data_IF_820644448346
#
_entry.id   IF_820644448346
#
_cell.length_a   1.000
_cell.length_b   1.000
_cell.length_c   1.000
_cell.angle_alpha   90.00
_cell.angle_beta   90.00
_cell.angle_gamma   90.00
#
_symmetry.space_group_name_H-M   'P 1'
#
loop_
_entity.id
_entity.type
_entity.pdbx_description
1 polymer ?
#
# COMPACT_ATOMS: atom_id res chain seq x y z
N UNK A 1 -4.59 -19.38 8.54
CA UNK A 1 -4.88 -18.56 7.52
C UNK A 1 -5.45 -19.05 6.13
N UNK A 2 -6.06 -18.45 5.42
CA UNK A 2 -6.01 -19.15 4.06
C UNK A 2 -6.41 -18.29 3.04
N UNK A 3 -5.48 -17.79 2.60
CA UNK A 3 -5.24 -17.07 1.26
C UNK A 3 -5.68 -17.51 -0.01
N UNK A 4 -6.81 -16.85 -0.58
CA UNK A 4 -7.20 -17.26 -2.26
C UNK A 4 -7.36 -16.01 -3.11
N UNK A 5 -7.32 -16.50 -4.52
CA UNK A 5 -7.75 -15.21 -5.26
C UNK A 5 -9.29 -15.12 -5.16
N UNK A 6 -9.30 -13.82 -5.31
CA UNK A 6 -10.59 -13.14 -5.37
C UNK A 6 -11.14 -12.86 -6.67
N UNK A 7 -12.35 -13.07 -7.46
CA UNK A 7 -12.62 -12.46 -8.38
C UNK A 7 -13.98 -11.26 -8.49
N UNK A 8 -14.49 -11.07 -9.64
CA UNK A 8 -14.78 -9.69 -9.37
C UNK A 8 -16.45 -9.62 -9.14
N UNK A 9 -17.14 -10.76 -8.36
CA UNK A 9 -18.18 -10.72 -7.93
C UNK A 9 -17.89 -10.46 -6.56
N UNK A 10 -16.74 -10.82 -6.02
CA UNK A 10 -15.83 -10.69 -4.62
C UNK A 10 -15.47 -9.33 -4.61
N UNK A 11 -15.40 -8.32 -5.22
CA UNK A 11 -15.03 -7.13 -5.30
C UNK A 11 -15.19 -6.16 -4.12
N UNK A 12 -16.59 -6.38 -3.72
CA UNK A 12 -16.97 -5.73 -2.62
C UNK A 12 -16.47 -5.86 -0.96
N UNK A 13 -16.48 -7.24 -1.03
CA UNK A 13 -15.52 -8.07 -0.16
C UNK A 13 -14.51 -7.67 -0.18
N UNK A 14 -13.72 -7.83 -1.13
CA UNK A 14 -12.51 -7.35 -1.65
C UNK A 14 -11.68 -5.88 -0.85
N UNK A 15 -12.89 -5.13 -1.54
CA UNK A 15 -12.35 -3.73 -0.81
C UNK A 15 -12.86 -3.23 0.05
N UNK A 16 -13.99 -4.13 1.46
CA UNK A 16 -13.89 -3.75 3.03
C UNK A 16 -12.96 -3.70 3.67
N UNK A 17 -12.03 -4.55 3.13
CA UNK A 17 -10.37 -4.45 4.00
C UNK A 17 -9.08 -3.93 3.27
N UNK A 18 -9.59 -3.09 1.95
CA UNK A 18 -8.56 -2.10 1.56
C UNK A 18 -8.64 -1.35 1.84
N UNK A 19 -7.38 -0.52 2.60
CA UNK A 19 -6.99 1.13 3.23
C UNK A 19 -6.65 2.06 2.34
N UNK A 20 -5.86 1.11 1.28
CA UNK A 20 -4.86 2.61 0.84
C UNK A 20 -5.40 2.40 -0.99
N UNK A 21 -5.68 3.34 -1.39
CA UNK A 21 -6.13 3.90 -2.61
C UNK A 21 -5.46 2.93 -3.77
N UNK A 22 -4.56 2.90 -4.06
CA UNK A 22 -3.26 2.02 -5.15
C UNK A 22 -3.93 0.49 -4.67
N UNK A 23 -4.61 -0.03 -3.91
CA UNK A 23 -4.34 -1.43 -3.69
C UNK A 23 -6.32 -1.93 -3.98
N UNK A 24 -7.14 -0.63 -4.51
CA UNK A 24 -8.75 -1.14 -4.63
C UNK A 24 -8.94 -2.03 -5.94
N UNK A 25 -9.64 -2.23 -5.98
CA UNK A 25 -10.27 -3.01 -6.91
C UNK A 25 -10.16 -2.24 -8.24
N UNK A 26 -10.91 -0.83 -8.30
CA UNK A 26 -11.14 -0.06 -9.26
C UNK A 26 -9.60 0.54 -10.02
N UNK A 27 -8.54 0.40 -8.95
CA UNK A 27 -7.17 0.60 -9.50
C UNK A 27 -6.63 -0.14 -10.32
N UNK A 28 -7.06 -2.09 -9.80
CA UNK A 28 -6.38 -3.19 -10.03
C UNK A 28 -7.35 -3.00 -11.78
N UNK A 29 -8.56 -2.35 -12.15
CA UNK A 29 -9.16 -2.32 -13.58
C UNK A 29 -8.15 -1.14 -14.25
N UNK A 30 -7.74 0.12 -13.63
CA UNK A 30 -7.29 0.77 -14.40
C UNK A 30 -6.14 0.28 -14.69
N UNK A 31 -4.89 -0.90 -13.80
CA UNK A 31 -3.97 -1.27 -14.44
C UNK A 31 -4.05 -2.14 -15.42
N UNK A 32 -5.20 -3.12 -15.44
CA UNK A 32 -5.50 -4.03 -16.79
C UNK A 32 -5.72 -3.21 -17.99
N UNK A 33 -6.31 -2.28 -17.86
CA UNK A 33 -7.09 -1.10 -18.85
C UNK A 33 -5.41 -0.70 -19.71
N UNK A 34 -4.11 -0.85 -18.88
CA UNK A 34 -3.10 -0.30 -19.09
C UNK A 34 -2.15 -1.55 -19.63
N UNK A 35 -2.85 -2.38 -20.02
CA UNK A 35 -1.94 -3.67 -20.36
C UNK A 35 -1.79 -4.41 -19.25
N UNK A 36 -1.85 -4.36 -17.87
CA UNK A 36 -1.29 -5.06 -16.81
C UNK A 36 -2.03 -6.51 -16.63
N UNK A 37 -1.29 -7.83 -16.09
CA UNK A 37 -2.00 -8.54 -15.27
C UNK A 37 -1.90 -8.31 -13.95
N UNK A 38 -3.57 -8.37 -13.37
CA UNK A 38 -3.79 -8.17 -11.72
C UNK A 38 -4.22 -9.16 -11.10
N UNK A 39 -3.71 -9.98 -10.04
CA UNK A 39 -4.62 -10.85 -9.23
C UNK A 39 -4.48 -10.19 -8.23
N UNK A 40 -6.13 -10.43 -7.52
CA UNK A 40 -6.38 -10.11 -5.82
C UNK A 40 -6.39 -11.22 -5.07
N UNK A 41 -6.24 -11.29 -4.02
CA UNK A 41 -6.04 -12.05 -3.27
C UNK A 41 -6.46 -11.54 -1.81
N UNK A 42 -7.34 -12.46 -0.91
CA UNK A 42 -7.86 -12.14 -0.30
C UNK A 42 -7.57 -13.44 0.85
N UNK A 43 -7.28 -12.78 2.32
CA UNK A 43 -6.70 -13.70 3.49
C UNK A 43 -7.85 -13.86 4.37
N UNK A 44 -8.25 -15.20 4.68
CA UNK A 44 -9.24 -15.14 5.66
C UNK A 44 -8.65 -15.87 7.07
N UNK A 45 -9.33 -15.94 8.04
CA UNK A 45 -9.64 -16.10 9.05
C UNK A 45 -10.49 -16.61 9.38
N UNK A 46 -11.11 -17.88 9.56
CA UNK A 46 -12.09 -18.67 10.09
C UNK A 46 -13.90 -18.10 9.26
N UNK A 47 -12.90 -18.23 7.86
CA UNK A 47 -13.85 -17.92 6.72
C UNK A 47 -14.65 -16.22 6.46
N UNK A 48 -13.94 -15.68 7.46
CA UNK A 48 -14.37 -13.87 7.84
C UNK A 48 -12.90 -13.06 6.63
N UNK A 49 -12.75 -12.67 6.27
CA UNK A 49 -11.65 -11.79 5.33
C UNK A 49 -11.08 -11.00 6.41
N UNK A 50 -9.77 -10.89 6.52
CA UNK A 50 -8.97 -10.01 7.22
C UNK A 50 -7.84 -9.07 6.84
N UNK A 51 -7.60 -9.04 5.43
CA UNK A 51 -6.59 -8.51 4.79
C UNK A 51 -6.74 -8.68 3.25
N UNK A 52 -6.39 -7.56 2.56
CA UNK A 52 -6.10 -8.12 1.04
C UNK A 52 -5.45 -7.68 0.32
N UNK A 53 -4.83 -8.09 -0.98
CA UNK A 53 -3.86 -7.35 -1.89
C UNK A 53 -4.14 -7.74 -3.34
N UNK A 54 -3.51 -6.80 -3.76
CA UNK A 54 -3.17 -6.92 -5.07
C UNK A 54 -2.06 -6.93 -5.36
N UNK A 55 -1.52 -8.15 -6.72
CA UNK A 55 -0.20 -8.11 -7.55
C UNK A 55 -0.39 -7.90 -8.40
N UNK A 56 0.34 -6.79 -9.25
CA UNK A 56 0.33 -6.42 -10.64
C UNK A 56 1.38 -6.89 -11.71
N UNK A 57 1.50 -7.61 -12.68
CA UNK A 57 2.60 -8.10 -13.46
C UNK A 57 2.47 -7.20 -14.66
N UNK A 58 3.73 -6.00 -15.27
CA UNK A 58 3.73 -5.91 -16.38
C UNK A 58 4.88 -6.44 -17.37
N UNK A 59 4.76 -6.86 -18.44
CA UNK A 59 5.90 -7.72 -19.49
C UNK A 59 6.41 -6.83 -20.14
N UNK A 60 7.92 -7.20 -19.79
CA UNK A 60 9.14 -6.59 -20.32
C UNK A 60 9.10 -6.43 -21.87
N UNK A 61 8.93 -5.33 -22.68
CA UNK A 61 8.96 -5.25 -24.09
C UNK A 61 10.08 -6.37 -24.94
N UNK A 62 9.50 -6.80 -26.01
CA UNK A 62 10.39 -7.96 -26.62
C UNK A 62 11.15 -8.96 -25.99
N UNK A 63 10.17 -9.37 -24.82
CA UNK A 63 10.95 -10.54 -23.53
C UNK A 63 9.30 -11.37 -23.60
N UNK A 64 9.47 -12.37 -22.79
CA UNK A 64 8.59 -13.15 -22.03
C UNK A 64 8.55 -13.41 -20.63
N UNK A 65 9.26 -12.21 -20.07
CA UNK A 65 9.27 -12.00 -18.77
C UNK A 65 8.51 -11.08 -18.33
N UNK A 66 8.30 -10.84 -17.06
CA UNK A 66 7.26 -9.98 -16.65
C UNK A 66 8.35 -8.88 -15.71
N UNK A 67 7.41 -7.86 -14.98
CA UNK A 67 7.89 -7.67 -13.51
C UNK A 67 6.44 -7.62 -12.48
N UNK A 68 6.72 -7.90 -11.08
CA UNK A 68 5.54 -8.20 -10.41
C UNK A 68 5.81 -6.58 -9.34
N UNK A 69 4.58 -6.40 -8.90
CA UNK A 69 4.49 -5.04 -8.13
C UNK A 69 3.22 -5.25 -7.37
N UNK A 70 3.70 -5.11 -5.89
CA UNK A 70 2.70 -5.17 -4.75
C UNK A 70 2.70 -3.33 -4.36
N UNK A 71 1.93 -2.60 -4.12
CA UNK A 71 1.86 -1.24 -4.04
C UNK A 71 1.18 -1.14 -3.06
N UNK A 72 2.01 -0.88 -2.11
CA UNK A 72 1.23 -0.40 -0.60
C UNK A 72 -0.29 -1.23 -0.01
N UNK A 73 1.09 -2.66 0.09
CA UNK A 73 0.05 -3.58 0.08
C UNK A 73 0.13 -4.26 1.86
N UNK A 74 -0.07 -5.16 2.26
CA UNK A 74 -0.38 -5.68 3.93
C UNK A 74 1.16 -5.39 3.93
N UNK A 75 1.40 -5.60 5.30
CA UNK A 75 2.84 -6.35 5.82
C UNK A 75 3.12 -7.79 5.51
N UNK A 76 4.28 -7.99 5.02
CA UNK A 76 5.16 -8.92 4.68
C UNK A 76 5.27 -10.26 5.42
N UNK A 77 4.73 -11.00 4.86
CA UNK A 77 4.79 -12.45 5.79
C UNK A 77 4.72 -13.74 4.76
N UNK A 78 5.35 -14.53 5.48
CA UNK A 78 5.96 -15.84 4.72
C UNK A 78 4.35 -16.44 4.01
N UNK A 79 3.20 -16.46 4.36
CA UNK A 79 2.13 -16.81 2.98
C UNK A 79 2.13 -16.20 2.11
N UNK A 80 2.35 -14.75 2.29
CA UNK A 80 2.51 -13.49 1.38
C UNK A 80 3.62 -14.31 -0.04
N UNK A 81 4.56 -14.43 0.45
CA UNK A 81 5.60 -14.74 -0.03
C UNK A 81 5.29 -16.00 -0.71
N UNK A 82 4.93 -16.87 -0.27
CA UNK A 82 4.66 -18.58 -0.79
C UNK A 82 3.61 -18.24 -1.60
N UNK A 83 2.62 -17.24 -1.68
CA UNK A 83 1.59 -17.55 -2.91
C UNK A 83 1.92 -16.52 -3.88
N UNK A 84 2.55 -15.11 -3.72
CA UNK A 84 3.39 -14.20 -4.55
C UNK A 84 4.12 -15.00 -5.31
N UNK A 85 5.16 -16.13 -4.89
CA UNK A 85 6.06 -16.90 -5.31
C UNK A 85 5.39 -17.65 -6.26
N UNK A 86 4.32 -18.35 -6.40
CA UNK A 86 3.77 -18.77 -7.24
C UNK A 86 3.17 -18.41 -8.41
N UNK A 87 2.70 -17.26 -7.84
CA UNK A 87 2.24 -16.50 -8.81
C UNK A 87 3.18 -15.87 -9.95
N UNK A 88 4.18 -15.34 -9.41
CA UNK A 88 5.50 -14.37 -10.12
C UNK A 88 6.11 -16.02 -11.21
N UNK A 89 5.92 -17.50 -10.77
CA UNK A 89 7.08 -18.32 -11.98
C UNK A 89 5.70 -18.10 -12.72
N UNK A 90 4.31 -18.57 -12.65
CA UNK A 90 4.00 -18.36 -13.84
C UNK A 90 3.05 -17.44 -14.56
N UNK A 91 3.88 -16.03 -14.13
CA UNK A 91 3.78 -15.24 -15.29
C UNK A 91 5.61 -14.43 -15.83
N UNK A 92 6.10 -15.83 -15.52
CA UNK A 92 7.45 -15.23 -15.83
C UNK A 92 8.11 -14.62 -15.34
N UNK A 93 7.99 -14.31 -14.25
CA UNK A 93 8.69 -12.81 -13.46
C UNK A 93 10.09 -12.29 -13.02
N UNK A 94 10.85 -11.90 -13.46
CA UNK A 94 12.44 -11.90 -13.13
C UNK A 94 12.53 -11.54 -11.33
N UNK A 95 11.36 -10.49 -10.92
CA UNK A 95 11.27 -10.33 -9.27
C UNK A 95 9.80 -9.62 -9.37
N UNK A 96 9.74 -9.64 -8.37
CA UNK A 96 8.43 -9.29 -7.18
C UNK A 96 8.72 -7.86 -6.77
N UNK A 97 8.12 -6.80 -6.57
CA UNK A 97 8.45 -5.70 -5.96
C UNK A 97 7.33 -5.33 -4.82
N UNK A 98 8.22 -5.40 -3.58
CA UNK A 98 7.19 -4.93 -2.43
C UNK A 98 7.02 -3.73 -1.74
N UNK A 99 6.00 -2.69 -1.59
CA UNK A 99 6.27 -1.66 -0.89
C UNK A 99 4.96 -2.01 0.06
N UNK A 100 4.70 -2.50 0.95
CA UNK A 100 4.37 -2.28 2.48
C UNK A 100 3.86 -1.01 2.52
N UNK A 101 2.30 -0.86 2.95
CA UNK A 101 1.99 0.48 3.67
C UNK A 101 2.09 0.00 5.40
N UNK A 102 3.15 0.32 5.93
CA UNK A 102 3.17 -0.15 7.27
C UNK A 102 4.44 1.33 7.30
N UNK A 103 4.13 2.13 8.41
CA UNK A 103 5.04 3.22 8.75
C UNK A 103 6.37 2.50 9.88
N UNK A 104 7.60 2.23 9.39
CA UNK A 104 8.69 2.17 9.72
C UNK A 104 8.92 2.73 11.09
N UNK A 105 8.79 4.42 10.99
CA UNK A 105 8.94 5.06 11.79
C UNK A 105 8.20 6.51 12.05
N UNK A 106 7.75 7.19 13.59
CA UNK A 106 6.76 8.36 13.45
C UNK A 106 7.60 9.54 13.89
N UNK A 107 7.91 10.60 12.94
CA UNK A 107 8.62 11.68 13.77
C UNK A 107 8.19 12.71 14.27
N UNK A 108 8.38 13.05 14.92
CA UNK A 108 6.92 14.38 15.47
C UNK A 108 7.48 15.66 15.57
N UNK A 109 6.79 16.47 15.73
CA UNK A 109 7.16 17.93 15.35
C UNK A 109 8.21 18.46 16.74
N UNK A 110 8.17 18.03 17.42
CA UNK A 110 8.82 17.91 19.28
C UNK A 110 10.33 17.52 18.64
N UNK A 111 10.93 17.30 17.33
CA UNK A 111 12.01 16.56 16.89
C UNK A 111 12.17 14.96 17.75
N UNK A 112 10.89 14.40 18.48
CA UNK A 112 11.17 13.06 18.97
C UNK A 112 10.94 11.87 17.78
N UNK A 113 11.38 10.86 17.57
CA UNK A 113 11.43 9.62 17.16
C UNK A 113 11.46 8.37 17.44
N UNK A 114 10.12 7.61 16.51
CA UNK A 114 9.14 6.87 17.50
C UNK A 114 9.47 5.40 15.78
N UNK A 115 9.88 4.47 16.84
CA UNK A 115 10.25 3.13 15.55
C UNK A 115 9.19 2.25 15.89
N UNK A 116 8.18 2.05 15.18
CA UNK A 116 7.09 1.28 15.23
C UNK A 116 7.14 -0.22 14.52
N UNK A 117 8.09 0.22 13.50
CA UNK A 117 8.54 -1.58 13.06
C UNK A 117 9.84 -1.78 12.35
N UNK A 118 10.03 -3.15 12.57
CA UNK A 118 11.60 -3.28 11.94
C UNK A 118 11.19 -4.29 10.21
N UNK A 119 12.11 -3.78 9.80
CA UNK A 119 12.33 -4.11 8.29
C UNK A 119 12.31 -5.38 8.04
N UNK A 120 11.30 -6.09 7.29
CA UNK A 120 11.40 -7.62 7.54
C UNK A 120 12.50 -8.36 7.11
N UNK A 121 12.99 -8.93 7.49
CA UNK A 121 14.57 -9.82 7.30
C UNK A 121 13.73 -11.39 6.51
N UNK A 122 13.81 -11.71 4.87
CA UNK A 122 13.46 -12.99 4.61
C UNK A 122 14.53 -13.25 3.76
N UNK A 123 15.25 -14.31 3.33
CA UNK A 123 16.10 -14.58 2.60
C UNK A 123 15.98 -14.32 1.42
N UNK A 124 14.94 -14.70 0.92
CA UNK A 124 14.30 -14.13 -0.50
C UNK A 124 13.83 -13.04 -0.90
N UNK A 125 14.17 -11.53 0.24
CA UNK A 125 14.10 -9.94 0.06
C UNK A 125 15.08 -9.73 -0.22
N UNK A 126 15.61 -8.94 -0.99
CA UNK A 126 16.59 -7.42 -0.97
C UNK A 126 15.83 -5.92 -0.59
N UNK A 127 16.74 -5.37 -0.39
CA UNK A 127 16.36 -3.93 -0.40
C UNK A 127 16.70 -3.33 -1.86
N UNK A 128 15.21 -2.84 -2.54
CA UNK A 128 15.10 -2.34 -3.50
C UNK A 128 15.94 -0.98 -3.49
N UNK A 129 16.91 -0.45 -4.57
CA UNK A 129 17.45 0.77 -4.33
C UNK A 129 16.51 1.72 -5.02
N UNK A 130 15.71 1.10 -5.74
CA UNK A 130 14.30 2.38 -6.28
C UNK A 130 13.29 1.96 -5.52
N UNK A 131 12.20 3.12 -5.58
CA UNK A 131 11.14 2.95 -4.75
C UNK A 131 9.75 3.48 -5.43
N UNK A 132 8.43 3.03 -5.29
CA UNK A 132 7.45 3.86 -6.82
C UNK A 132 6.87 5.06 -5.55
N UNK A 133 7.11 4.91 -4.26
CA UNK A 133 6.42 6.01 -3.59
C UNK A 133 7.62 6.58 -2.80
N UNK A 134 7.46 7.75 -2.72
CA UNK A 134 8.71 8.74 -1.73
C UNK A 134 8.14 8.06 -0.18
N UNK A 135 9.46 7.55 0.48
CA UNK A 135 8.92 7.02 1.80
C UNK A 135 8.94 7.68 3.01
N UNK A 136 8.25 8.74 2.85
CA UNK A 136 8.14 9.90 3.94
C UNK A 136 6.88 10.35 3.75
N UNK A 137 5.52 10.59 4.64
CA UNK A 137 4.77 11.26 4.28
C UNK A 137 3.83 11.77 5.41
N UNK A 138 3.69 13.20 4.90
CA UNK A 138 3.30 14.26 6.31
C UNK A 138 1.58 13.74 6.59
N UNK A 139 1.43 12.97 7.61
CA UNK A 139 0.00 12.45 7.93
C UNK A 139 -0.53 13.64 8.63
N UNK A 140 -1.90 14.03 8.41
CA UNK A 140 -2.85 14.86 9.77
C UNK A 140 -3.60 14.30 9.79
N UNK A 141 -4.31 14.33 11.31
CA UNK A 141 -4.69 13.05 11.74
C UNK A 141 -6.80 14.07 12.14
N UNK A 142 -7.44 13.82 11.01
CA UNK A 142 -8.56 14.70 11.00
C UNK A 142 -9.46 14.30 11.90
N UNK A 143 -9.59 13.33 12.93
CA UNK A 143 -10.19 12.59 14.02
C UNK A 143 -10.32 14.45 15.06
N UNK A 144 -9.73 15.58 14.79
CA UNK A 144 -9.34 16.32 15.82
C UNK A 144 -10.14 17.97 15.31
N UNK A 145 -10.66 18.55 16.04
CA UNK A 145 -11.49 19.11 15.85
C UNK A 145 -10.71 20.11 15.44
N UNK A 146 -11.19 21.38 14.57
CA UNK A 146 -10.33 22.45 13.37
C UNK A 146 -10.11 23.67 14.54
N UNK A 147 -10.06 23.62 15.53
CA UNK A 147 -9.48 24.23 16.54
C UNK A 147 -7.76 23.99 16.86
N UNK A 148 -7.98 22.57 17.20
CA UNK A 148 -7.17 21.52 17.51
C UNK A 148 -6.46 21.37 16.38
N UNK A 149 -6.18 21.16 15.50
CA UNK A 149 -5.86 21.56 14.21
C UNK A 149 -4.80 22.78 13.80
N UNK A 150 -5.57 23.73 13.89
CA UNK A 150 -5.09 25.14 13.74
C UNK A 150 -4.32 25.40 14.92
N UNK A 151 -4.34 24.85 15.94
CA UNK A 151 -3.23 24.87 17.13
C UNK A 151 -1.42 24.28 17.26
N UNK A 152 -2.11 22.85 15.95
CA UNK A 152 -0.83 22.32 15.80
C UNK A 152 0.01 22.56 14.83
N UNK A 153 -0.19 24.16 14.28
CA UNK A 153 0.33 24.41 13.14
C UNK A 153 1.10 25.43 13.77
N UNK A 154 2.17 25.83 13.15
CA UNK A 154 3.07 27.72 13.35
C UNK A 154 2.11 28.51 13.51
N UNK A 155 2.47 29.70 13.95
CA UNK A 155 1.58 31.37 14.42
C UNK A 155 1.72 31.95 12.50
N UNK A 156 2.42 32.02 11.59
CA UNK A 156 2.59 32.25 10.32
C UNK A 156 1.36 31.10 9.66
N UNK A 157 1.30 29.93 9.77
CA UNK A 157 0.39 28.91 8.77
C UNK A 157 -1.44 29.23 9.62
N UNK A 158 -0.84 29.66 10.64
CA UNK A 158 -2.49 29.75 11.60
C UNK A 158 -2.96 30.92 11.04
N UNK A 159 -2.50 32.11 10.88
CA UNK A 159 -2.77 33.71 10.23
C UNK A 159 -2.88 33.33 8.44
N UNK A 160 -2.10 32.93 8.22
CA UNK A 160 -2.78 32.93 6.53
C UNK A 160 -4.21 31.64 6.31
N UNK A 161 -4.04 31.03 7.01
CA UNK A 161 -5.51 30.41 7.09
C UNK A 161 -6.41 31.61 7.36
N UNK A 162 -6.46 31.68 8.77
CA UNK A 162 -7.11 32.66 8.88
C UNK A 162 -7.83 33.92 8.02
N UNK A 163 -7.04 34.96 7.60
CA UNK A 163 -6.99 35.89 6.47
C UNK A 163 -7.50 35.35 5.38
N UNK A 164 -7.28 33.71 4.73
CA UNK A 164 -7.65 33.32 3.46
C UNK A 164 -9.51 33.13 3.78
N UNK A 165 -9.61 32.75 5.58
CA UNK A 165 -11.20 32.78 5.71
C UNK A 165 -11.83 34.43 5.81
N UNK A 166 -11.44 34.95 6.18
CA UNK A 166 -12.17 36.41 6.04
C UNK A 166 -11.93 37.09 4.82
N UNK A 167 -11.76 36.66 3.99
CA UNK A 167 -11.84 37.15 2.69
C UNK A 167 -12.99 36.12 1.77
N UNK A 168 -13.57 35.16 2.50
CA UNK A 168 -15.12 34.79 1.94
C UNK A 168 -16.12 35.02 2.95
#
# INVERSE_FOLDING_TARGET
MITRILYKEEQKLYDSVISHPVQTWDWGEFQISQGHRVYRLGVFDKGKIISAYSVSFHQIPKTNYSIGTILRGPKIDDEILKNVKKIAIDENAIFVKFEPDVFQKKYRLDGTTERLNDIPQFSDLKISPKVAFYPYTYVVDLTKTEEQLLESVNSKTRYNIRDIRSGF
#
